data_IF_017444825633
#
_entry.id   IF_017444825633
#
_cell.length_a   1.000
_cell.length_b   1.000
_cell.length_c   1.000
_cell.angle_alpha   90.00
_cell.angle_beta   90.00
_cell.angle_gamma   90.00
#
_symmetry.space_group_name_H-M   'P 1'
#
loop_
_entity.id
_entity.type
_entity.pdbx_description
1 polymer ?
#
# COMPACT_ATOMS: atom_id res chain seq x y z
N UNK A 1 -10.13 -20.91 9.52
CA UNK A 1 -9.10 -20.56 10.95
C UNK A 1 -8.92 -19.27 10.26
N UNK A 2 -9.24 -18.08 11.56
CA UNK A 2 -9.34 -16.42 10.62
C UNK A 2 -8.27 -16.14 11.84
N UNK A 3 -7.30 -15.01 11.24
CA UNK A 3 -6.56 -14.10 12.27
C UNK A 3 -6.94 -13.04 12.76
N UNK A 4 -6.75 -12.96 13.78
CA UNK A 4 -6.88 -11.34 14.35
C UNK A 4 -7.94 -10.99 15.44
N UNK A 5 -8.17 -11.14 17.14
CA UNK A 5 -9.34 -11.14 17.70
C UNK A 5 -9.42 -9.41 17.73
N UNK A 6 -8.37 -8.51 17.78
CA UNK A 6 -8.92 -7.28 17.97
C UNK A 6 -9.34 -6.36 17.08
N UNK A 7 -9.89 -6.29 15.83
CA UNK A 7 -10.49 -5.41 14.67
C UNK A 7 -11.24 -6.26 14.15
N UNK A 8 -12.88 -6.08 14.51
CA UNK A 8 -13.77 -7.16 13.64
C UNK A 8 -14.51 -6.04 12.90
N UNK A 9 -13.92 -5.97 11.43
CA UNK A 9 -14.80 -4.74 10.93
C UNK A 9 -15.51 -5.55 9.94
N UNK A 10 -14.95 -7.07 9.87
CA UNK A 10 -16.00 -7.78 8.85
C UNK A 10 -15.07 -7.70 7.47
N UNK A 11 -14.14 -7.32 7.15
CA UNK A 11 -13.44 -7.38 5.85
C UNK A 11 -11.83 -7.55 6.09
N UNK A 12 -11.57 -8.78 5.25
CA UNK A 12 -9.84 -9.16 5.71
C UNK A 12 -9.05 -8.08 5.33
N UNK A 13 -9.32 -7.37 4.47
CA UNK A 13 -8.61 -6.21 3.55
C UNK A 13 -8.86 -4.90 4.68
N UNK A 14 -9.92 -4.73 5.44
CA UNK A 14 -9.90 -3.49 5.80
C UNK A 14 -9.36 -4.21 7.32
N UNK A 15 -9.03 -5.12 7.67
CA UNK A 15 -8.01 -5.24 8.98
C UNK A 15 -6.65 -5.18 8.99
N UNK A 16 -6.05 -6.06 7.72
CA UNK A 16 -5.01 -5.45 6.91
C UNK A 16 -4.52 -4.33 6.99
N UNK A 17 -5.26 -3.61 6.04
CA UNK A 17 -4.60 -2.47 5.84
C UNK A 17 -4.66 -1.68 7.11
N UNK A 18 -5.45 -2.03 7.61
CA UNK A 18 -5.38 -1.11 8.90
C UNK A 18 -4.21 -1.13 9.82
N UNK A 19 -3.72 -2.83 10.41
CA UNK A 19 -2.74 -3.21 10.94
C UNK A 19 -1.09 -2.60 9.98
N UNK A 20 -1.65 -2.26 8.48
CA UNK A 20 -0.51 -1.33 7.94
C UNK A 20 -0.12 0.00 8.29
N UNK A 21 -0.95 0.48 8.21
CA UNK A 21 -1.07 1.68 9.00
C UNK A 21 -0.70 1.78 10.14
N UNK A 22 -1.47 1.60 11.05
CA UNK A 22 -1.10 1.05 12.57
C UNK A 22 0.35 0.65 13.15
N UNK A 23 1.20 -0.17 12.26
CA UNK A 23 2.33 -0.50 12.30
C UNK A 23 3.35 1.18 11.34
N UNK A 24 3.22 1.41 10.69
CA UNK A 24 3.58 2.68 10.25
C UNK A 24 3.39 3.72 11.16
N UNK A 25 2.53 3.56 12.31
CA UNK A 25 2.50 4.72 13.42
C UNK A 25 2.58 4.67 14.84
N UNK A 26 2.86 3.08 15.13
CA UNK A 26 2.77 2.61 16.55
C UNK A 26 3.21 1.27 16.59
N UNK A 27 4.49 0.84 17.17
CA UNK A 27 5.19 -0.48 16.85
C UNK A 27 4.19 -1.51 17.76
N UNK A 28 3.67 -2.21 17.81
CA UNK A 28 3.10 -3.31 18.40
C UNK A 28 1.93 -4.46 17.52
N UNK A 29 2.57 -5.27 17.01
CA UNK A 29 1.89 -6.62 17.41
C UNK A 29 2.37 -7.66 15.81
N UNK A 30 2.26 -9.15 15.87
CA UNK A 30 2.87 -10.19 16.31
C UNK A 30 1.78 -11.45 15.07
N UNK A 31 2.02 -11.51 13.79
CA UNK A 31 1.51 -12.99 13.62
C UNK A 31 1.72 -13.65 12.20
N UNK A 32 2.11 -14.36 11.62
CA UNK A 32 3.08 -14.33 10.21
C UNK A 32 1.98 -14.75 8.89
N UNK A 33 2.25 -13.75 7.69
CA UNK A 33 1.71 -13.89 6.22
C UNK A 33 2.97 -12.74 5.49
N UNK A 34 2.96 -12.75 3.83
CA UNK A 34 3.84 -12.24 4.03
C UNK A 34 4.05 -10.62 3.55
N UNK A 35 2.95 -10.18 4.26
CA UNK A 35 2.84 -8.66 4.81
C UNK A 35 3.98 -8.60 5.47
N UNK A 36 3.44 -9.32 6.47
CA UNK A 36 4.80 -9.23 8.32
C UNK A 36 6.23 -9.78 7.72
N UNK A 37 6.66 -10.17 7.12
CA UNK A 37 8.13 -9.91 6.65
C UNK A 37 8.59 -8.58 6.24
N UNK A 38 7.74 -8.07 5.86
CA UNK A 38 7.54 -6.46 5.38
C UNK A 38 7.59 -5.73 6.39
N UNK A 39 6.42 -5.88 7.46
CA UNK A 39 6.16 -5.40 8.69
C UNK A 39 7.23 -5.39 9.78
N UNK A 40 7.41 -7.06 9.69
CA UNK A 40 8.99 -7.43 10.78
C UNK A 40 9.75 -6.72 10.23
N UNK A 41 9.97 -6.35 9.05
CA UNK A 41 11.58 -5.75 8.28
C UNK A 41 11.83 -4.48 9.16
N UNK A 42 10.20 -3.74 8.80
CA UNK A 42 10.20 -2.65 9.87
C UNK A 42 9.80 -2.46 11.19
N UNK A 43 9.90 -3.78 12.17
CA UNK A 43 9.67 -3.36 13.18
C UNK A 43 11.01 -4.33 13.71
N UNK A 44 12.14 -5.13 13.02
CA UNK A 44 12.99 -5.61 13.55
C UNK A 44 13.92 -5.15 13.21
N UNK A 45 14.59 -4.26 13.84
CA UNK A 45 16.10 -3.57 14.27
C UNK A 45 16.32 -2.65 14.92
N UNK A 46 16.65 -4.18 15.81
CA UNK A 46 17.53 -3.48 17.51
C UNK A 46 18.79 -3.49 16.68
N UNK A 47 19.34 -2.38 15.44
CA UNK A 47 20.47 -2.52 14.76
C UNK A 47 20.47 -1.01 15.02
N UNK A 48 21.26 -0.17 15.17
CA UNK A 48 21.71 1.25 14.96
C UNK A 48 22.00 1.64 13.86
N UNK A 49 21.78 0.96 12.31
CA UNK A 49 21.54 1.04 11.12
C UNK A 49 20.09 1.22 10.87
N UNK A 50 19.01 1.92 11.25
CA UNK A 50 17.96 2.30 10.85
C UNK A 50 18.06 2.34 9.54
N UNK A 51 17.47 1.11 8.68
CA UNK A 51 17.66 1.05 6.59
C UNK A 51 16.67 2.17 6.07
N UNK A 52 16.48 2.68 6.88
CA UNK A 52 15.47 4.15 6.11
C UNK A 52 14.29 3.41 5.74
N UNK A 53 13.43 2.48 5.52
CA UNK A 53 12.73 1.68 4.85
C UNK A 53 11.33 2.47 5.52
N UNK A 54 10.33 2.74 5.07
CA UNK A 54 9.46 3.89 5.62
C UNK A 54 7.80 3.46 5.01
N UNK A 55 8.21 2.69 3.79
CA UNK A 55 6.66 2.03 3.22
C UNK A 55 6.25 0.75 2.84
N UNK A 56 5.21 -0.23 3.08
CA UNK A 56 5.33 -1.14 2.57
C UNK A 56 4.64 -1.62 1.14
N UNK A 57 4.49 -1.18 -0.22
CA UNK A 57 3.88 -1.07 -1.01
C UNK A 57 2.67 -2.39 -0.98
N UNK A 58 1.79 -1.83 -1.53
CA UNK A 58 0.53 -2.76 -1.29
C UNK A 58 0.02 -2.81 -2.98
N UNK A 59 -0.58 -3.83 -3.20
CA UNK A 59 -1.83 -4.31 -4.34
C UNK A 59 -2.70 -4.49 -4.13
N UNK A 60 -4.02 -4.00 -4.80
CA UNK A 60 -5.47 -4.07 -3.89
C UNK A 60 -6.01 -4.71 -5.30
N UNK A 61 -6.77 -5.88 -5.25
CA UNK A 61 -7.91 -6.37 -5.76
C UNK A 61 -8.85 -6.32 -5.70
N UNK A 62 -9.37 -5.89 -7.05
CA UNK A 62 -11.36 -5.35 -6.89
C UNK A 62 -12.18 -6.44 -6.32
N UNK A 63 -13.58 -6.85 -5.72
CA UNK A 63 -13.70 -7.54 -5.78
C UNK A 63 -15.03 -7.30 -7.07
N UNK A 64 -14.99 -9.44 -7.58
CA UNK A 64 -16.02 -9.89 -8.26
C UNK A 64 -14.74 -10.15 -9.55
N UNK A 65 -13.96 -9.51 -10.40
CA UNK A 65 -13.17 -10.09 -11.48
C UNK A 65 -11.75 -10.20 -10.63
N UNK A 66 -11.23 -10.36 -9.54
CA UNK A 66 -10.48 -10.10 -9.34
C UNK A 66 -8.99 -9.64 -9.82
N UNK A 67 -9.23 -8.59 -10.39
CA UNK A 67 -8.13 -7.58 -11.16
C UNK A 67 -7.50 -6.93 -9.91
N UNK A 68 -6.44 -6.29 -10.18
CA UNK A 68 -5.67 -5.30 -9.59
C UNK A 68 -6.14 -3.93 -9.95
N UNK A 69 -6.22 -3.50 -8.23
CA UNK A 69 -6.75 -2.20 -8.96
C UNK A 69 -6.21 -1.24 -9.39
N UNK A 70 -5.99 -0.21 -10.33
CA UNK A 70 -5.59 0.87 -11.16
C UNK A 70 -5.59 2.00 -10.48
N UNK A 71 -5.09 2.72 -9.92
CA UNK A 71 -5.34 4.05 -9.11
C UNK A 71 -4.76 5.17 -10.53
N UNK A 72 -5.38 6.38 -10.20
CA UNK A 72 -5.50 7.24 -11.29
C UNK A 72 -5.35 8.18 -10.67
N UNK A 73 -4.30 9.55 -10.90
CA UNK A 73 -4.53 10.83 -10.49
C UNK A 73 -3.55 12.13 -11.28
N UNK A 74 -3.31 12.90 -10.62
CA UNK A 74 -3.37 14.24 -11.27
C UNK A 74 -1.95 14.91 -10.07
N UNK A 75 -0.68 15.09 -10.64
CA UNK A 75 -0.20 15.62 -9.46
C UNK A 75 -0.52 17.22 -9.78
N UNK A 76 -0.41 17.74 -8.17
CA UNK A 76 -0.96 18.80 -7.68
C UNK A 76 0.03 20.11 -8.45
N UNK A 77 1.32 19.95 -8.92
CA UNK A 77 1.80 21.24 -9.59
C UNK A 77 1.59 20.62 -11.15
N UNK A 78 1.09 20.13 -11.34
CA UNK A 78 0.61 19.80 -12.99
C UNK A 78 -0.19 19.18 -13.73
N UNK A 79 -1.38 20.42 -14.16
CA UNK A 79 -2.37 19.83 -14.02
C UNK A 79 -2.84 18.94 -16.00
N UNK A 80 -1.28 18.97 -16.71
CA UNK A 80 -1.48 18.46 -17.71
C UNK A 80 -1.50 16.97 -18.36
N UNK A 81 -0.71 16.04 -16.97
CA UNK A 81 -0.30 14.75 -17.71
C UNK A 81 -0.94 13.79 -16.26
N UNK A 82 -2.14 13.60 -16.13
CA UNK A 82 -2.31 12.30 -15.67
C UNK A 82 -1.48 10.88 -15.74
N UNK A 83 -1.40 10.70 -14.31
CA UNK A 83 -0.55 8.94 -13.92
C UNK A 83 -1.31 8.10 -13.50
N UNK A 84 -0.83 6.79 -13.61
CA UNK A 84 -1.51 6.05 -12.78
C UNK A 84 -0.86 4.95 -12.39
N UNK A 85 -1.28 4.40 -11.03
CA UNK A 85 -0.43 3.40 -10.69
C UNK A 85 -1.18 2.07 -10.37
N UNK A 86 -0.49 0.71 -9.96
CA UNK A 86 -0.67 -0.23 -9.67
C UNK A 86 -0.42 -0.60 -7.85
N UNK A 87 0.36 0.32 -7.69
CA UNK A 87 1.13 -0.04 -6.24
C UNK A 87 0.69 1.13 -5.45
N UNK A 88 0.37 1.34 -4.15
CA UNK A 88 0.11 2.34 -3.16
C UNK A 88 0.98 2.34 -1.48
N UNK A 89 1.03 2.87 -1.47
CA UNK A 89 1.39 2.99 -0.20
C UNK A 89 -0.07 3.61 0.86
N UNK A 90 -0.15 3.06 2.05
CA UNK A 90 -1.38 3.05 2.81
C UNK A 90 -1.19 4.44 3.75
N UNK A 91 -1.55 5.47 3.79
CA UNK A 91 -1.28 6.85 4.41
C UNK A 91 -2.47 6.42 5.96
N UNK A 92 -3.52 6.43 5.55
CA UNK A 92 -4.44 6.39 7.15
C UNK A 92 -5.89 5.30 6.51
N UNK A 93 -6.23 4.84 7.71
CA UNK A 93 -7.20 3.76 7.23
C UNK A 93 -8.32 4.82 8.51
N UNK A 94 -9.60 4.71 8.00
CA UNK A 94 -10.71 5.46 9.02
C UNK A 94 -11.48 4.24 9.89
N UNK A 95 -12.54 4.61 10.45
CA UNK A 95 -13.39 3.33 11.34
C UNK A 95 -14.21 2.95 10.51
N UNK A 96 -14.57 3.88 9.81
CA UNK A 96 -15.71 3.64 8.41
C UNK A 96 -15.27 2.09 7.09
N UNK A 97 -14.01 2.26 7.27
CA UNK A 97 -13.54 1.17 6.54
C UNK A 97 -13.15 1.60 5.17
N UNK A 98 -12.83 2.93 4.97
CA UNK A 98 -12.18 3.96 3.93
C UNK A 98 -10.45 4.18 4.06
N UNK A 99 -9.81 3.87 3.28
CA UNK A 99 -8.44 4.14 3.00
C UNK A 99 -7.91 5.51 2.14
N UNK A 100 -7.16 5.96 2.89
CA UNK A 100 -6.72 6.90 1.73
C UNK A 100 -5.07 6.62 1.19
N UNK A 101 -5.00 6.32 0.09
CA UNK A 101 -4.15 5.63 -0.62
C UNK A 101 -3.05 6.99 -1.41
N UNK A 102 -1.93 6.53 -0.98
CA UNK A 102 -0.80 7.36 -2.05
C UNK A 102 -0.19 6.42 -3.43
N UNK A 103 -0.17 6.93 -4.24
CA UNK A 103 0.23 6.02 -5.89
C UNK A 103 2.16 6.03 -5.62
N UNK A 104 2.35 4.99 -5.80
CA UNK A 104 4.10 4.88 -5.78
C UNK A 104 4.21 4.78 -7.57
N UNK A 105 5.29 5.41 -7.92
CA UNK A 105 5.84 5.51 -8.95
C UNK A 105 6.90 5.66 -8.87
N UNK A 106 8.28 5.03 -9.99
CA UNK A 106 9.13 5.32 -10.08
C UNK A 106 9.70 6.65 -11.01
N UNK A 107 9.94 7.66 -10.70
CA UNK A 107 10.70 9.11 -11.38
C UNK A 107 11.07 8.97 -12.79
N UNK A 108 11.89 7.80 -13.20
CA UNK A 108 11.90 7.88 -14.54
C UNK A 108 10.60 6.99 -15.47
N UNK A 109 9.56 6.33 -14.60
CA UNK A 109 9.19 5.24 -15.25
C UNK A 109 8.31 6.13 -16.78
N UNK A 110 8.31 6.07 -17.26
CA UNK A 110 7.63 6.52 -19.13
C UNK A 110 6.63 6.08 -19.41
N UNK A 111 6.06 5.23 -18.53
CA UNK A 111 4.81 4.76 -19.07
C UNK A 111 3.58 5.24 -17.77
N UNK A 112 3.00 6.35 -18.17
CA UNK A 112 1.97 6.68 -17.29
C UNK A 112 0.68 6.08 -17.56
N UNK A 113 0.37 5.29 -17.96
CA UNK A 113 -0.22 4.06 -18.25
C UNK A 113 -0.25 2.68 -18.27
N UNK A 114 0.48 1.65 -17.32
CA UNK A 114 0.53 1.16 -17.62
C UNK A 114 -0.75 -0.40 -17.33
N UNK A 115 -0.43 -0.98 -18.40
CA UNK A 115 -1.75 -2.35 -18.46
C UNK A 115 -1.97 -2.97 -17.66
N UNK A 116 -0.18 -3.65 -16.60
CA UNK A 116 -0.75 -4.64 -15.63
C UNK A 116 0.57 -3.99 -14.77
N UNK A 117 0.48 -4.76 -13.17
CA UNK A 117 1.11 -4.30 -12.76
C UNK A 117 2.61 -5.13 -12.90
N UNK A 118 2.45 -5.80 -13.77
CA UNK A 118 4.01 -5.82 -14.54
C UNK A 118 4.52 -5.36 -15.26
N UNK A 119 4.03 -4.79 -15.68
CA UNK A 119 4.02 -3.48 -16.97
C UNK A 119 5.34 -2.17 -16.40
N UNK A 120 4.64 -1.77 -14.72
CA UNK A 120 5.45 -0.65 -14.62
C UNK A 120 6.33 -1.22 -13.74
N UNK A 121 7.31 -0.19 -13.79
CA UNK A 121 8.96 -0.14 -12.86
C UNK A 121 8.38 -0.02 -11.82
N UNK A 122 9.04 -1.26 -10.31
CA UNK A 122 9.30 -1.04 -9.35
C UNK A 122 10.44 -1.03 -8.85
N UNK A 123 11.73 -0.66 -9.32
CA UNK A 123 13.39 -0.76 -9.12
C UNK A 123 13.39 0.39 -8.59
N UNK A 124 12.74 1.49 -8.33
CA UNK A 124 13.18 2.37 -7.25
C UNK A 124 11.97 3.18 -6.97
N UNK A 125 10.62 3.12 -6.13
CA UNK A 125 8.91 3.60 -6.17
C UNK A 125 9.23 4.67 -5.02
N UNK A 126 8.58 5.73 -5.43
CA UNK A 126 8.54 6.94 -4.69
C UNK A 126 7.96 7.55 -4.57
N UNK A 127 6.90 8.29 -3.66
CA UNK A 127 5.60 9.12 -3.41
C UNK A 127 5.52 9.65 -4.75
N UNK A 128 4.14 9.51 -5.13
CA UNK A 128 4.20 10.65 -6.21
C UNK A 128 3.30 12.29 -5.29
N UNK A 129 3.11 12.04 -4.25
CA UNK A 129 1.81 12.99 -3.70
C UNK A 129 0.59 12.96 -3.83
N UNK A 130 0.41 12.13 -5.18
CA UNK A 130 -1.28 11.83 -5.59
C UNK A 130 -1.78 10.84 -4.33
N UNK A 131 -2.67 11.86 -3.50
CA UNK A 131 -3.52 10.88 -2.90
C UNK A 131 -5.01 10.76 -3.34
N UNK A 132 -5.55 9.27 -2.97
CA UNK A 132 -7.26 8.96 -3.56
C UNK A 132 -7.41 8.55 -2.01
N UNK A 133 -8.76 8.62 -1.63
CA UNK A 133 -9.65 7.55 -0.73
C UNK A 133 -10.56 6.62 -1.51
N UNK A 134 -10.37 5.49 -0.85
CA UNK A 134 -10.94 4.23 -1.55
C UNK A 134 -11.86 3.70 -0.21
N UNK A 135 -13.03 2.93 -0.85
CA UNK A 135 -13.88 2.21 0.12
C UNK A 135 -13.05 0.32 0.22
N UNK A 136 -12.67 0.07 1.39
CA UNK A 136 -12.02 -0.88 1.39
C UNK A 136 -13.04 -2.16 1.03
N UNK A 137 -13.97 -2.04 1.32
CA UNK A 137 -15.14 -3.19 1.17
C UNK A 137 -14.81 -3.52 -0.44
N UNK A 138 -14.78 -2.78 -1.34
CA UNK A 138 -14.82 -2.94 -2.74
C UNK A 138 -13.52 -3.65 -3.16
N UNK A 139 -12.74 -4.23 -2.19
CA UNK A 139 -11.59 -5.48 -2.55
C UNK A 139 -11.99 -6.68 -1.68
N UNK A 140 -11.17 -7.49 -2.38
CA UNK A 140 -10.96 -8.90 -1.73
C UNK A 140 -10.20 -9.71 -1.66
N UNK A 141 -8.63 -9.30 -2.43
CA UNK A 141 -7.64 -9.50 -2.09
C UNK A 141 -6.40 -8.22 -1.76
N UNK A 142 -5.43 -8.45 -1.27
CA UNK A 142 -4.20 -7.19 -0.76
C UNK A 142 -2.76 -8.47 -0.96
N UNK A 143 -2.24 -7.55 -1.93
CA UNK A 143 -0.86 -8.64 -1.96
C UNK A 143 0.26 -7.05 -1.74
N UNK A 144 1.30 -7.49 -0.41
CA UNK A 144 2.26 -6.96 0.16
C UNK A 144 3.14 -6.93 -0.48
N UNK A 145 4.16 -5.66 -1.07
CA UNK A 145 5.08 -6.33 -1.20
C UNK A 145 6.53 -6.21 -0.10
N UNK A 146 7.65 -6.17 -0.06
CA UNK A 146 8.92 -5.96 0.22
C UNK A 146 9.01 -4.07 0.71
N UNK A 147 9.18 -4.36 1.79
CA UNK A 147 8.98 -3.06 2.33
C UNK A 147 10.43 -2.05 2.25
N UNK A 148 10.32 -0.83 1.38
CA UNK A 148 11.50 -0.08 0.42
C UNK A 148 11.37 0.98 1.62
N UNK A 149 12.43 2.11 1.16
CA UNK A 149 12.33 3.15 1.52
C UNK A 149 11.64 4.54 0.14
N UNK A 150 10.59 5.00 0.68
CA UNK A 150 10.10 5.61 -0.36
C UNK A 150 10.29 6.96 -0.01
N UNK A 151 10.88 8.19 -0.36
CA UNK A 151 11.36 9.25 -0.14
C UNK A 151 10.56 10.55 -1.07
#
# INVERSE_FOLDING_TARGET
MGCGSDYKTGSCVADILREIADAQSDVLSDCTTSCEQSISDLLGGNDPNNNGLDTVPVILYCKGDCKPFKGYGVPAGDLGDATSSFYFRVKSVDEDGCAVLELLRETDDHDDDPKSPVDQDTSDLEVTGICITVDLNCFCHVTCLPAISAL
#
